data_IF_796881802142
#
_entry.id   IF_796881802142
#
_cell.length_a   1.000
_cell.length_b   1.000
_cell.length_c   1.000
_cell.angle_alpha   90.00
_cell.angle_beta   90.00
_cell.angle_gamma   90.00
#
_symmetry.space_group_name_H-M   'P 1'
#
loop_
_entity.id
_entity.type
_entity.pdbx_description
1 polymer ?
#
# COMPACT_ATOMS: atom_id res chain seq x y z
N UNK A 1 38.95 -0.72 -13.41
CA UNK A 1 37.40 0.12 -12.99
C UNK A 1 36.26 -0.98 -12.67
N UNK A 2 36.78 -2.10 -11.61
CA UNK A 2 35.95 -3.12 -10.96
C UNK A 2 35.74 -2.69 -9.67
N UNK A 3 36.11 -2.20 -8.66
CA UNK A 3 36.11 -1.81 -7.41
C UNK A 3 34.71 -1.16 -6.84
N UNK A 4 34.53 -0.15 -8.24
CA UNK A 4 33.53 1.40 -8.09
C UNK A 4 32.12 0.76 -8.16
N UNK A 5 32.16 -0.12 -8.70
CA UNK A 5 30.59 -0.66 -9.41
C UNK A 5 30.42 -1.48 -7.94
N UNK A 6 30.84 -2.32 -7.21
CA UNK A 6 30.53 -3.47 -6.02
C UNK A 6 30.56 -2.47 -5.19
N UNK A 7 30.71 -1.09 -4.92
CA UNK A 7 30.46 -0.16 -3.90
C UNK A 7 29.19 0.42 -4.18
N UNK A 8 28.69 0.91 -5.44
CA UNK A 8 27.36 1.04 -5.75
C UNK A 8 26.20 0.50 -5.35
N UNK A 9 26.23 -1.01 -6.28
CA UNK A 9 25.47 -1.84 -5.99
C UNK A 9 25.49 -2.17 -4.13
N UNK A 10 26.44 -2.60 -3.32
CA UNK A 10 26.25 -2.53 -2.05
C UNK A 10 25.72 -1.39 -1.17
N UNK A 11 26.08 -0.30 -1.41
CA UNK A 11 24.94 0.84 -1.22
C UNK A 11 23.18 0.67 -1.53
N UNK A 12 22.89 0.42 -2.73
CA UNK A 12 21.56 0.29 -3.09
C UNK A 12 21.00 -1.32 -2.28
N UNK A 13 22.05 -2.13 -1.85
CA UNK A 13 21.26 -3.42 -1.45
C UNK A 13 20.86 -2.91 0.07
N UNK A 14 22.00 -2.15 0.61
CA UNK A 14 22.01 -1.53 2.38
C UNK A 14 19.90 -1.02 2.42
N UNK A 15 20.22 -0.06 1.37
CA UNK A 15 19.63 0.94 1.28
C UNK A 15 17.81 0.51 1.17
N UNK A 16 17.89 -1.05 0.16
CA UNK A 16 16.27 -1.68 0.36
C UNK A 16 16.26 -2.62 1.86
N UNK A 17 17.49 -2.88 2.49
CA UNK A 17 17.06 -3.79 3.63
C UNK A 17 16.74 -2.59 4.79
N UNK A 18 16.75 -1.23 4.64
CA UNK A 18 16.86 -0.27 5.56
C UNK A 18 15.05 -0.36 5.32
N UNK A 19 14.22 -0.08 3.98
CA UNK A 19 13.44 0.17 3.29
C UNK A 19 12.41 -1.00 4.25
N UNK A 20 12.92 -2.20 4.18
CA UNK A 20 12.34 -3.43 4.55
C UNK A 20 12.07 -3.15 6.40
N UNK A 21 12.89 -2.74 7.05
CA UNK A 21 12.80 -2.78 8.79
C UNK A 21 12.18 -2.22 9.25
N UNK A 22 11.90 -0.80 8.56
CA UNK A 22 11.21 0.09 8.66
C UNK A 22 9.58 -0.04 8.23
N UNK A 23 8.98 -1.69 8.13
CA UNK A 23 8.06 -1.45 7.61
C UNK A 23 7.50 -2.77 9.08
N UNK A 24 8.68 -2.91 10.08
CA UNK A 24 7.92 -3.62 11.33
C UNK A 24 7.95 -3.20 12.56
N UNK A 25 7.33 -1.56 12.95
CA UNK A 25 7.09 -1.35 14.32
C UNK A 25 6.07 -0.39 14.23
N UNK A 26 4.79 -0.51 14.18
CA UNK A 26 3.67 0.15 14.67
C UNK A 26 2.46 -0.88 15.45
N UNK A 27 3.11 -1.61 16.06
CA UNK A 27 2.18 -2.24 17.35
C UNK A 27 1.97 -0.89 18.45
N UNK A 28 1.31 -0.18 17.86
CA UNK A 28 0.60 0.96 19.09
C UNK A 28 -0.96 0.73 18.95
N UNK A 29 -1.46 0.30 19.90
CA UNK A 29 -2.99 -0.04 20.31
C UNK A 29 -3.74 1.23 20.38
N UNK A 30 -4.04 1.69 19.00
CA UNK A 30 -5.31 2.43 19.23
C UNK A 30 -6.39 1.41 18.28
N UNK A 31 -7.42 0.52 19.28
CA UNK A 31 -8.94 0.02 18.80
C UNK A 31 -9.42 1.47 18.26
N UNK A 32 -9.61 1.19 16.83
CA UNK A 32 -10.39 2.37 16.31
C UNK A 32 -10.95 1.40 15.63
N UNK A 33 -12.81 1.46 15.57
CA UNK A 33 -13.41 0.33 15.22
C UNK A 33 -12.80 -0.02 13.88
N UNK A 34 -13.57 -1.38 14.03
CA UNK A 34 -13.06 -2.65 12.90
C UNK A 34 -14.03 -2.39 11.51
N UNK A 35 -13.34 -1.52 10.70
CA UNK A 35 -13.68 -0.63 9.96
C UNK A 35 -13.69 -1.95 8.24
N UNK A 36 -14.77 -2.93 8.02
CA UNK A 36 -14.60 -3.78 6.88
C UNK A 36 -13.91 -3.29 6.18
N UNK A 37 -12.93 -3.55 5.61
CA UNK A 37 -11.55 -3.18 4.53
C UNK A 37 -12.19 -4.68 3.62
N UNK A 38 -12.51 -4.02 2.56
CA UNK A 38 -12.28 -4.98 1.95
C UNK A 38 -11.18 -4.24 0.50
N UNK A 39 -9.87 -5.27 0.53
CA UNK A 39 -9.12 -4.67 -0.56
C UNK A 39 -9.05 -5.70 -1.92
N UNK A 40 -9.20 -4.92 -2.88
CA UNK A 40 -8.98 -5.07 -4.14
C UNK A 40 -8.04 -4.28 -5.23
N UNK A 41 -7.24 -5.55 -6.09
CA UNK A 41 -6.65 -4.88 -6.77
C UNK A 41 -7.17 -3.48 -7.62
N UNK A 42 -6.18 -2.58 -8.49
CA UNK A 42 -6.27 -0.82 -8.65
C UNK A 42 -6.18 -1.35 -10.03
N UNK A 43 -7.24 -2.21 -10.72
CA UNK A 43 -7.13 -2.59 -12.08
C UNK A 43 -7.00 -1.44 -13.15
N UNK A 44 -7.84 -0.34 -13.04
CA UNK A 44 -8.17 0.85 -13.69
C UNK A 44 -7.69 2.11 -13.14
N UNK A 45 -7.33 2.26 -12.17
CA UNK A 45 -6.58 3.26 -11.48
C UNK A 45 -8.11 3.60 -10.58
N UNK A 46 -8.23 5.11 -10.05
CA UNK A 46 -8.76 5.45 -9.06
C UNK A 46 -10.36 5.30 -9.28
N UNK A 47 -10.69 6.08 -10.72
CA UNK A 47 -12.02 5.67 -11.40
C UNK A 47 -13.01 4.19 -11.35
N UNK A 48 -11.73 3.46 -11.65
CA UNK A 48 -12.10 2.44 -11.62
C UNK A 48 -12.54 1.36 -10.41
N UNK A 49 -11.74 1.86 -9.03
CA UNK A 49 -11.80 1.63 -7.51
C UNK A 49 -13.52 1.66 -7.47
N UNK A 50 -13.94 3.15 -7.92
CA UNK A 50 -14.46 4.24 -7.26
C UNK A 50 -15.79 3.22 -7.62
N UNK A 51 -15.97 2.89 -8.44
CA UNK A 51 -16.74 2.54 -9.79
C UNK A 51 -17.12 0.74 -8.96
N UNK A 52 -16.29 0.40 -8.87
CA UNK A 52 -15.99 -1.49 -7.74
C UNK A 52 -16.79 -1.36 -6.81
N UNK A 53 -16.63 -0.62 -6.10
CA UNK A 53 -16.85 0.38 -4.69
C UNK A 53 -18.14 0.09 -4.64
N UNK A 54 -18.98 1.03 -5.58
CA UNK A 54 -20.14 1.37 -5.73
C UNK A 54 -21.12 0.00 -6.11
N UNK A 55 -20.70 -0.66 -7.43
CA UNK A 55 -21.44 -1.99 -7.70
C UNK A 55 -21.26 -2.98 -6.60
N UNK A 56 -20.07 -3.30 -6.05
CA UNK A 56 -20.17 -4.45 -4.76
C UNK A 56 -20.58 -3.96 -3.44
N UNK A 57 -20.62 -2.87 -3.01
CA UNK A 57 -20.71 -2.97 -1.68
C UNK A 57 -21.47 -1.83 -1.30
N UNK A 58 -22.06 -0.87 -2.48
CA UNK A 58 -22.93 0.41 -2.67
C UNK A 58 -22.23 1.34 -1.94
N UNK A 59 -20.65 1.57 -1.89
CA UNK A 59 -20.23 2.60 -1.30
C UNK A 59 -19.46 3.65 -2.92
N UNK A 60 -19.73 4.99 -2.15
CA UNK A 60 -19.17 5.87 -3.18
C UNK A 60 -17.78 6.12 -2.81
N UNK A 61 -17.05 6.40 -1.31
CA UNK A 61 -15.77 6.46 -1.28
C UNK A 61 -15.37 5.34 -1.16
N UNK A 62 -13.99 5.41 -2.13
CA UNK A 62 -12.96 4.56 -2.85
C UNK A 62 -11.92 5.63 -2.96
N UNK A 63 -10.49 4.46 -2.06
CA UNK A 63 -9.33 5.20 -2.38
C UNK A 63 -8.16 4.43 -3.12
N UNK A 64 -7.11 4.39 -3.77
CA UNK A 64 -6.12 3.66 -3.99
C UNK A 64 -5.01 4.12 -4.00
N UNK A 65 -4.77 2.73 -2.77
CA UNK A 65 -3.44 3.44 -2.41
C UNK A 65 -2.67 2.21 -2.50
N UNK A 66 -1.48 2.36 -2.95
CA UNK A 66 0.00 1.43 -3.13
C UNK A 66 -1.02 0.29 -4.04
N UNK A 67 -1.64 0.71 -5.57
CA UNK A 67 -2.17 -0.41 -6.25
C UNK A 67 -3.02 -1.00 -5.54
N UNK A 68 -4.00 -0.70 -4.45
CA UNK A 68 -4.85 -1.30 -4.05
C UNK A 68 -6.20 -0.70 -3.86
N UNK A 69 -7.38 -0.77 -3.80
CA UNK A 69 -8.16 -0.28 -3.96
C UNK A 69 -9.09 -0.71 -2.66
N UNK A 70 -9.65 0.21 -2.16
CA UNK A 70 -10.26 0.75 -0.49
C UNK A 70 -11.44 1.36 -0.32
N UNK A 71 -12.82 0.47 -0.19
CA UNK A 71 -14.16 0.91 -0.03
C UNK A 71 -13.87 1.51 1.34
N UNK A 72 -14.39 2.85 1.83
CA UNK A 72 -14.90 2.82 3.03
C UNK A 72 -16.15 3.26 2.86
N UNK A 73 -17.41 3.39 4.42
CA UNK A 73 -18.88 3.64 4.36
C UNK A 73 -18.58 5.48 4.91
N UNK A 74 -17.24 5.93 4.99
CA UNK A 74 -17.35 7.33 5.58
C UNK A 74 -17.62 8.69 4.90
#
# INVERSE_FOLDING_TARGET
MLNGRILLFALIFLLCLLSTVSSKHTKSHRKKPKKTTAQEPCLKGWYGCKRHCYLKYRLYRAACFDGKCECSFD
#
